data_IF_238502619196
#
_entry.id   IF_238502619196
#
_cell.length_a   1.000
_cell.length_b   1.000
_cell.length_c   1.000
_cell.angle_alpha   90.00
_cell.angle_beta   90.00
_cell.angle_gamma   90.00
#
_symmetry.space_group_name_H-M   'P 1'
#
loop_
_entity.id
_entity.type
_entity.pdbx_description
1 polymer ?
#
# COMPACT_ATOMS: atom_id res chain seq x y z
N UNK A 1 -26.83 -90.24 4.88
CA UNK A 1 -25.04 -90.20 4.41
C UNK A 1 -25.14 -88.89 3.43
N UNK A 2 -24.31 -87.79 4.11
CA UNK A 2 -23.58 -87.89 5.41
C UNK A 2 -23.47 -86.33 5.90
N UNK A 3 -23.31 -86.21 7.00
CA UNK A 3 -23.50 -84.59 7.37
C UNK A 3 -22.50 -84.13 7.42
N UNK A 4 -23.01 -82.47 7.32
CA UNK A 4 -22.39 -81.59 8.31
C UNK A 4 -20.58 -81.14 7.73
N UNK A 5 -19.87 -79.91 8.52
CA UNK A 5 -20.25 -78.33 8.72
C UNK A 5 -20.00 -77.47 8.17
N UNK A 6 -20.53 -76.02 8.19
CA UNK A 6 -20.46 -74.88 8.80
C UNK A 6 -18.65 -74.17 8.51
N UNK A 7 -18.77 -73.15 8.19
CA UNK A 7 -18.03 -71.97 8.41
C UNK A 7 -18.43 -70.64 7.94
N UNK A 8 -19.07 -69.77 8.89
CA UNK A 8 -19.58 -68.58 8.42
C UNK A 8 -18.23 -67.41 9.01
N UNK A 9 -17.89 -66.34 8.13
CA UNK A 9 -17.29 -65.37 7.92
C UNK A 9 -17.84 -64.15 7.54
N UNK A 10 -17.89 -63.63 8.90
CA UNK A 10 -18.71 -61.94 9.05
C UNK A 10 -17.66 -61.01 8.06
N UNK A 11 -18.06 -60.20 7.09
CA UNK A 11 -17.31 -59.58 6.33
C UNK A 11 -17.65 -58.30 7.11
N UNK A 12 -16.57 -57.55 7.42
CA UNK A 12 -16.74 -56.05 8.34
C UNK A 12 -16.23 -55.15 6.58
N UNK A 13 -17.53 -54.75 6.73
CA UNK A 13 -17.34 -53.12 5.95
C UNK A 13 -16.31 -52.17 6.51
N UNK A 14 -15.08 -52.00 5.93
CA UNK A 14 -14.48 -50.79 6.40
C UNK A 14 -14.46 -49.92 5.49
N UNK A 15 -15.81 -49.10 5.79
CA UNK A 15 -15.49 -47.23 5.68
C UNK A 15 -14.48 -47.02 5.88
N UNK A 16 -13.63 -46.40 4.39
CA UNK A 16 -12.73 -45.65 4.12
C UNK A 16 -13.59 -44.49 4.44
N UNK A 17 -13.92 -43.83 5.27
CA UNK A 17 -13.95 -42.38 6.01
C UNK A 17 -12.95 -41.80 5.46
N UNK A 18 -12.85 -41.44 3.98
CA UNK A 18 -11.32 -40.21 3.31
C UNK A 18 -12.12 -38.97 3.96
N UNK A 19 -10.85 -38.65 5.07
CA UNK A 19 -10.80 -37.73 5.90
C UNK A 19 -10.05 -36.72 5.12
N UNK A 20 -11.10 -35.88 4.42
CA UNK A 20 -10.58 -34.74 3.42
C UNK A 20 -10.70 -33.53 4.69
N UNK A 21 -9.86 -33.21 5.40
CA UNK A 21 -9.77 -31.39 6.45
C UNK A 21 -9.09 -31.94 7.65
N UNK A 22 -8.03 -31.80 7.54
CA UNK A 22 -6.68 -30.94 7.98
C UNK A 22 -5.45 -30.86 7.36
N UNK A 23 -5.42 -30.24 6.29
CA UNK A 23 -3.96 -29.75 5.39
C UNK A 23 -3.13 -29.28 6.70
N UNK A 24 -2.29 -29.85 7.38
CA UNK A 24 -1.17 -29.41 7.69
C UNK A 24 -0.55 -29.01 7.13
N UNK A 25 0.03 -27.85 6.71
CA UNK A 25 0.84 -27.55 6.10
C UNK A 25 2.43 -27.73 6.49
N UNK A 26 2.72 -28.78 6.19
CA UNK A 26 4.07 -28.80 6.72
C UNK A 26 5.40 -28.14 7.28
N UNK A 27 5.79 -28.39 8.38
CA UNK A 27 6.57 -27.67 9.40
C UNK A 27 8.14 -27.52 8.26
N UNK A 28 8.73 -26.06 8.67
CA UNK A 28 9.64 -25.90 7.28
C UNK A 28 10.70 -25.01 7.83
N UNK A 29 10.49 -24.98 9.18
CA UNK A 29 11.89 -24.56 10.04
C UNK A 29 13.13 -24.62 9.78
N UNK A 30 13.46 -26.08 9.20
CA UNK A 30 14.84 -26.46 9.12
C UNK A 30 15.05 -26.17 7.74
N UNK A 31 14.24 -25.46 6.76
CA UNK A 31 14.31 -24.74 5.54
C UNK A 31 14.29 -23.39 5.66
N UNK A 32 13.82 -23.21 6.63
CA UNK A 32 13.99 -21.43 6.58
C UNK A 32 15.35 -21.12 7.37
N UNK A 33 15.77 -21.97 8.05
CA UNK A 33 16.80 -21.91 8.66
C UNK A 33 18.36 -22.18 7.76
N UNK A 34 18.03 -22.85 6.89
CA UNK A 34 18.76 -23.36 5.62
C UNK A 34 18.93 -21.89 5.01
N UNK A 35 17.94 -21.11 4.66
CA UNK A 35 17.45 -20.17 3.84
C UNK A 35 18.75 -19.08 4.54
N UNK A 36 18.37 -18.67 6.13
CA UNK A 36 18.94 -17.44 6.21
C UNK A 36 20.41 -17.93 6.27
N UNK A 37 21.07 -19.15 6.73
CA UNK A 37 22.51 -19.65 6.73
C UNK A 37 23.33 -19.27 5.55
N UNK A 38 22.09 -19.78 3.98
CA UNK A 38 22.82 -19.69 3.04
C UNK A 38 22.94 -18.31 2.47
N UNK A 39 21.77 -17.53 2.81
CA UNK A 39 22.15 -15.81 2.38
C UNK A 39 22.99 -15.23 3.05
N UNK A 40 23.66 -15.51 4.46
CA UNK A 40 23.93 -14.67 5.22
C UNK A 40 25.55 -15.21 4.83
N UNK A 41 25.48 -15.96 4.04
CA UNK A 41 27.10 -16.37 3.76
C UNK A 41 27.17 -15.73 2.20
N UNK A 42 26.31 -15.06 1.12
CA UNK A 42 26.42 -14.48 0.00
C UNK A 42 27.27 -13.14 0.16
N UNK A 43 27.69 -13.10 -1.15
CA UNK A 43 28.47 -11.74 -1.02
C UNK A 43 27.64 -10.60 -1.19
N UNK A 44 27.87 -9.23 -0.70
CA UNK A 44 27.48 -8.15 -0.50
C UNK A 44 26.46 -8.15 0.09
N UNK A 45 26.02 -9.22 1.20
CA UNK A 45 24.90 -9.54 2.26
C UNK A 45 25.43 -8.97 3.54
N UNK A 46 24.52 -8.06 4.21
CA UNK A 46 25.65 -7.57 5.58
C UNK A 46 24.65 -8.02 6.73
N UNK A 47 23.39 -7.78 6.54
CA UNK A 47 22.57 -8.89 7.70
C UNK A 47 21.19 -9.77 6.99
N UNK A 48 21.15 -10.34 7.53
CA UNK A 48 19.47 -11.37 6.90
C UNK A 48 18.60 -11.93 7.97
N UNK A 49 17.55 -11.08 7.91
CA UNK A 49 16.80 -11.88 9.38
C UNK A 49 15.93 -12.76 8.72
N UNK A 50 15.49 -13.77 8.97
CA UNK A 50 13.94 -14.88 8.38
C UNK A 50 13.08 -14.75 9.78
N UNK A 51 12.05 -14.45 9.73
CA UNK A 51 11.05 -14.79 10.30
C UNK A 51 9.75 -15.94 9.64
N UNK A 52 9.46 -17.00 10.48
CA UNK A 52 8.91 -18.13 10.06
C UNK A 52 7.90 -18.67 11.06
N UNK A 53 6.52 -18.83 10.69
CA UNK A 53 5.10 -19.23 11.63
C UNK A 53 4.90 -20.14 11.04
N UNK A 54 4.34 -21.30 11.60
CA UNK A 54 3.46 -22.56 11.16
C UNK A 54 2.30 -22.65 12.14
N UNK A 55 1.78 -21.77 13.09
CA UNK A 55 0.83 -21.68 13.99
C UNK A 55 -0.51 -21.09 13.52
N UNK A 56 -1.60 -22.26 13.93
CA UNK A 56 -2.81 -21.91 13.64
C UNK A 56 -3.47 -20.51 14.09
N UNK A 57 -2.96 -20.25 15.00
CA UNK A 57 -3.39 -18.66 15.35
C UNK A 57 -2.74 -17.53 14.92
N UNK A 58 -1.21 -17.75 14.35
CA UNK A 58 -0.29 -16.39 13.43
C UNK A 58 -0.74 -16.61 11.66
N UNK A 59 -1.72 -17.37 11.31
CA UNK A 59 -1.09 -18.18 10.15
C UNK A 59 0.27 -19.26 9.58
N UNK A 60 0.47 -19.18 8.69
CA UNK A 60 1.49 -20.07 7.83
C UNK A 60 2.04 -19.07 6.97
N UNK A 61 3.38 -18.25 7.42
CA UNK A 61 4.13 -17.22 6.54
C UNK A 61 5.98 -17.18 7.03
N UNK A 62 6.43 -16.54 5.85
CA UNK A 62 7.56 -16.54 5.93
C UNK A 62 8.44 -15.11 5.41
N UNK A 63 8.78 -14.13 6.09
CA UNK A 63 9.35 -13.22 5.97
C UNK A 63 10.75 -13.19 5.89
N UNK A 64 11.10 -12.55 4.94
CA UNK A 64 12.77 -12.48 4.57
C UNK A 64 13.05 -10.92 4.95
N UNK A 65 14.22 -10.18 5.39
CA UNK A 65 14.12 -9.35 5.50
C UNK A 65 16.39 -9.13 5.19
N UNK A 66 16.86 -8.49 3.72
CA UNK A 66 18.19 -8.80 3.79
C UNK A 66 18.90 -7.30 3.45
N UNK A 67 19.69 -7.08 4.29
CA UNK A 67 20.54 -5.89 4.07
C UNK A 67 21.75 -5.88 3.36
N UNK A 68 21.73 -5.03 2.53
CA UNK A 68 22.54 -5.76 1.21
C UNK A 68 22.99 -3.71 0.85
N UNK A 69 23.48 -2.59 1.72
CA UNK A 69 23.46 -1.24 1.51
C UNK A 69 24.84 -1.36 0.39
N UNK A 70 25.63 -1.96 0.30
CA UNK A 70 26.41 -1.74 -0.57
C UNK A 70 26.86 -2.85 -1.63
N UNK A 71 26.03 -3.71 -2.08
CA UNK A 71 26.31 -4.46 -2.76
C UNK A 71 25.68 -4.26 -4.10
N UNK A 72 26.41 -4.72 -5.68
CA UNK A 72 26.41 -4.49 -6.89
C UNK A 72 24.76 -4.69 -7.09
N UNK A 73 24.15 -5.01 -8.18
CA UNK A 73 23.30 -5.32 -8.76
C UNK A 73 23.34 -6.55 -9.49
N UNK A 74 24.48 -7.01 -9.60
CA UNK A 74 24.79 -8.82 -9.75
C UNK A 74 24.73 -9.51 -8.65
N UNK A 75 25.09 -8.68 -7.62
CA UNK A 75 24.77 -9.36 -6.38
C UNK A 75 23.37 -9.65 -5.30
N UNK A 76 22.56 -8.31 -5.77
CA UNK A 76 21.22 -8.41 -5.24
C UNK A 76 20.69 -9.13 -6.50
N UNK A 77 21.21 -9.55 -7.42
CA UNK A 77 20.20 -10.89 -8.09
C UNK A 77 20.68 -11.66 -8.07
N UNK A 78 22.10 -12.22 -7.10
CA UNK A 78 22.14 -13.77 -6.74
C UNK A 78 21.27 -13.65 -5.78
N UNK A 79 21.63 -13.30 -5.08
CA UNK A 79 20.65 -13.16 -3.66
C UNK A 79 19.11 -13.82 -3.84
N UNK A 80 18.62 -12.92 -4.89
CA UNK A 80 17.20 -13.01 -5.02
C UNK A 80 17.52 -14.09 -5.47
N UNK A 81 18.08 -14.80 -6.68
CA UNK A 81 17.36 -16.32 -7.14
C UNK A 81 18.25 -17.19 -6.54
N UNK A 82 18.91 -16.73 -4.87
CA UNK A 82 19.16 -18.00 -4.34
C UNK A 82 17.67 -18.36 -3.50
N UNK A 83 17.09 -17.05 -3.23
CA UNK A 83 16.40 -16.85 -2.49
C UNK A 83 14.91 -17.83 -3.04
N UNK A 84 14.35 -17.37 -4.40
CA UNK A 84 13.90 -18.20 -5.50
C UNK A 84 13.77 -19.80 -5.29
N UNK A 85 15.38 -20.16 -5.00
CA UNK A 85 15.57 -21.63 -5.96
C UNK A 85 15.19 -22.05 -4.33
N UNK A 86 15.69 -21.44 -3.07
CA UNK A 86 15.29 -22.14 -1.93
C UNK A 86 13.64 -22.73 -1.50
N UNK A 87 13.29 -21.39 -2.07
CA UNK A 87 11.72 -21.10 -1.60
C UNK A 87 10.49 -21.75 -2.55
N UNK A 88 10.81 -22.10 -3.59
CA UNK A 88 10.39 -22.94 -4.58
C UNK A 88 9.75 -24.47 -4.10
N UNK A 89 8.43 -25.12 -4.36
CA UNK A 89 8.11 -25.94 -3.92
C UNK A 89 7.99 -25.82 -2.40
N UNK A 90 8.35 -25.75 -1.89
CA UNK A 90 9.07 -25.53 -0.22
C UNK A 90 7.72 -24.84 0.10
N UNK A 91 7.85 -23.21 0.47
CA UNK A 91 6.59 -22.28 0.52
C UNK A 91 5.54 -22.39 -0.22
N UNK A 92 5.18 -23.04 -0.99
CA UNK A 92 4.25 -22.14 -1.79
C UNK A 92 2.87 -22.49 -1.60
N UNK A 93 2.67 -22.57 -0.22
CA UNK A 93 1.65 -22.63 0.92
C UNK A 93 1.96 -21.72 1.89
N UNK A 94 2.54 -21.05 1.95
CA UNK A 94 2.71 -19.76 2.72
C UNK A 94 2.93 -18.94 2.02
N UNK A 95 2.04 -17.86 3.23
CA UNK A 95 2.30 -16.44 3.08
C UNK A 95 3.63 -15.83 2.62
N UNK A 96 4.25 -15.29 1.50
CA UNK A 96 5.46 -14.62 1.33
C UNK A 96 5.93 -13.11 1.35
N UNK A 97 7.04 -12.95 1.83
CA UNK A 97 7.66 -11.22 1.91
C UNK A 97 9.06 -11.04 2.08
N UNK A 98 9.61 -10.04 1.51
CA UNK A 98 10.83 -9.91 0.98
C UNK A 98 11.00 -8.49 1.19
N UNK A 99 11.91 -8.36 1.85
CA UNK A 99 13.04 -7.14 1.96
C UNK A 99 13.58 -6.65 2.00
N UNK A 100 14.28 -5.89 0.86
CA UNK A 100 15.68 -5.83 0.43
C UNK A 100 16.31 -4.36 0.75
N UNK A 101 16.88 -4.18 1.71
CA UNK A 101 17.57 -2.53 2.31
C UNK A 101 18.77 -2.38 1.62
N UNK A 102 18.78 -2.16 0.31
CA UNK A 102 19.29 -1.81 -0.59
C UNK A 102 20.47 -0.57 -1.38
N UNK A 103 20.07 0.26 0.27
CA UNK A 103 21.00 1.91 0.30
C UNK A 103 20.76 2.45 1.74
N UNK A 104 22.15 3.27 1.90
CA UNK A 104 21.42 4.01 3.26
C UNK A 104 19.55 4.65 2.92
N UNK A 105 19.05 4.42 3.79
CA UNK A 105 17.10 4.55 4.10
C UNK A 105 16.89 4.21 2.68
N UNK A 106 17.33 3.22 1.81
CA UNK A 106 16.49 2.99 1.00
C UNK A 106 16.29 1.70 1.03
N UNK A 107 14.60 1.14 1.01
CA UNK A 107 14.08 -0.21 0.85
C UNK A 107 13.04 -0.53 -0.11
N UNK A 108 13.61 -2.54 -0.88
CA UNK A 108 12.29 -2.41 -1.36
C UNK A 108 11.66 -3.73 -0.82
N UNK A 109 10.36 -3.64 -0.82
CA UNK A 109 9.19 -4.30 -0.58
C UNK A 109 8.29 -5.31 -1.74
N UNK A 110 8.78 -6.47 -1.57
CA UNK A 110 8.22 -7.47 -2.12
C UNK A 110 7.27 -7.87 -1.53
N UNK A 111 5.84 -8.05 -1.40
CA UNK A 111 5.13 -8.81 -1.01
C UNK A 111 3.91 -10.00 -1.95
N UNK A 112 4.74 -10.48 -2.90
CA UNK A 112 4.11 -11.15 -3.74
C UNK A 112 4.50 -12.47 -3.95
N UNK A 113 3.71 -13.46 -4.04
CA UNK A 113 3.91 -14.75 -4.25
C UNK A 113 5.08 -15.14 -5.19
N UNK A 114 5.45 -14.73 -5.59
CA UNK A 114 6.90 -15.37 -6.57
C UNK A 114 7.66 -13.65 -6.48
N UNK A 115 9.42 -13.80 -5.87
CA UNK A 115 9.97 -12.82 -5.44
C UNK A 115 10.53 -12.90 -7.57
N UNK A 116 10.86 -11.69 -7.77
CA UNK A 116 11.79 -11.45 -9.27
C UNK A 116 12.40 -10.72 -9.10
N UNK A 117 14.08 -11.18 -9.11
CA UNK A 117 15.29 -10.88 -9.00
C UNK A 117 15.38 -9.85 -10.12
N UNK A 118 14.47 -9.77 -11.58
CA UNK A 118 15.49 -8.26 -12.38
C UNK A 118 14.82 -7.27 -12.26
N UNK A 119 13.32 -7.23 -11.65
CA UNK A 119 12.27 -6.41 -11.16
C UNK A 119 12.73 -5.78 -9.84
N UNK A 120 13.63 -6.34 -8.27
CA UNK A 120 14.29 -6.09 -7.62
C UNK A 120 15.59 -5.48 -7.54
N UNK A 121 16.56 -5.23 -8.98
CA UNK A 121 17.52 -5.03 -9.31
C UNK A 121 17.29 -3.82 -9.75
N UNK A 122 16.12 -3.78 -11.16
CA UNK A 122 15.55 -2.44 -11.98
C UNK A 122 15.17 -1.58 -10.77
N UNK A 123 14.38 -1.98 -9.66
CA UNK A 123 13.99 -0.77 -8.61
C UNK A 123 15.28 -0.24 -7.90
N UNK A 124 16.25 -1.31 -7.22
CA UNK A 124 17.53 -0.74 -6.54
C UNK A 124 17.99 0.34 -7.07
N UNK A 125 18.26 -0.12 -8.61
CA UNK A 125 18.96 1.29 -9.41
C UNK A 125 18.09 2.30 -9.42
N UNK A 126 16.87 2.26 -9.87
CA UNK A 126 15.79 3.50 -9.46
C UNK A 126 15.95 3.75 -8.59
N UNK A 127 15.97 3.21 -7.16
CA UNK A 127 15.71 3.92 -5.67
C UNK A 127 17.58 4.51 -5.51
N UNK A 128 18.40 3.93 -5.71
CA UNK A 128 20.09 4.49 -6.17
C UNK A 128 20.08 6.14 -6.97
N UNK A 129 18.99 5.68 -8.05
CA UNK A 129 19.40 7.23 -8.59
C UNK A 129 18.11 8.64 -7.79
N UNK A 130 16.97 8.20 -7.48
CA UNK A 130 16.08 8.89 -6.91
C UNK A 130 16.70 9.33 -5.14
N UNK A 131 17.44 8.36 -4.52
CA UNK A 131 17.98 8.69 -3.27
C UNK A 131 19.39 9.75 -3.83
N UNK A 132 20.22 9.36 -4.55
CA UNK A 132 21.05 10.30 -4.85
C UNK A 132 20.70 11.77 -5.25
N UNK A 133 19.59 11.82 -5.49
CA UNK A 133 19.21 13.73 -5.78
C UNK A 133 18.42 13.96 -4.48
N UNK A 134 18.08 12.99 -4.20
CA UNK A 134 17.14 13.61 -2.24
C UNK A 134 17.88 12.99 -1.37
N UNK A 135 19.03 13.43 -0.89
CA UNK A 135 19.97 12.91 0.08
C UNK A 135 19.47 13.53 2.06
N UNK A 136 18.99 12.11 1.85
CA UNK A 136 18.40 11.86 3.60
C UNK A 136 17.15 11.50 3.46
N UNK A 137 16.31 11.99 2.21
CA UNK A 137 15.07 10.90 2.66
C UNK A 137 14.86 9.52 2.66
N UNK A 138 14.23 8.91 2.89
CA UNK A 138 13.54 7.76 3.08
C UNK A 138 12.63 7.05 1.97
N UNK A 139 13.39 6.17 1.22
CA UNK A 139 12.85 5.77 -0.14
C UNK A 139 12.83 4.40 0.06
N UNK A 140 11.27 3.90 0.20
CA UNK A 140 10.57 2.32 -0.39
C UNK A 140 10.20 2.12 -1.58
N UNK A 141 10.14 1.09 -2.11
CA UNK A 141 9.57 0.77 -3.43
C UNK A 141 8.25 -0.24 -2.96
N UNK A 142 7.10 -0.38 -3.26
CA UNK A 142 6.35 -1.06 -2.32
C UNK A 142 5.76 -2.05 -3.90
N UNK A 143 5.73 -3.19 -3.96
CA UNK A 143 5.44 -3.63 -5.50
C UNK A 143 3.37 -3.70 -5.31
N UNK A 144 2.77 -3.35 -6.05
CA UNK A 144 1.85 -3.68 -6.22
C UNK A 144 1.75 -4.44 -7.55
N UNK A 145 0.80 -5.08 -7.93
CA UNK A 145 0.95 -6.00 -9.17
C UNK A 145 1.19 -5.33 -10.86
N UNK A 146 0.51 -4.43 -10.73
CA UNK A 146 0.76 -3.27 -12.10
C UNK A 146 1.66 -2.59 -11.68
N UNK A 147 1.98 -1.51 -10.74
CA UNK A 147 2.88 -0.67 -10.85
C UNK A 147 3.79 -0.55 -10.04
N UNK A 148 5.22 0.09 -9.96
CA UNK A 148 5.71 0.37 -8.36
C UNK A 148 5.15 1.42 -7.97
N UNK A 149 5.19 0.99 -6.61
CA UNK A 149 4.84 2.31 -5.74
C UNK A 149 5.50 2.99 -4.76
N UNK A 150 6.18 4.17 -5.07
CA UNK A 150 7.80 4.67 -4.53
C UNK A 150 6.97 5.49 -3.25
N UNK A 151 7.12 4.77 -1.77
CA UNK A 151 7.15 6.31 -1.09
C UNK A 151 8.52 6.97 -0.56
N UNK A 152 8.08 8.26 -0.34
CA UNK A 152 9.12 9.05 -0.37
C UNK A 152 8.82 9.58 1.31
N UNK A 153 9.81 9.93 2.18
CA UNK A 153 9.33 10.29 3.78
C UNK A 153 10.50 11.08 3.69
N UNK A 154 10.12 12.01 4.95
CA UNK A 154 11.53 13.19 5.31
C UNK A 154 11.99 13.80 4.00
N UNK A 155 10.51 13.85 2.98
CA UNK A 155 11.17 14.70 1.79
C UNK A 155 12.03 15.85 2.04
N UNK A 156 12.56 16.47 0.91
CA UNK A 156 12.28 18.13 0.60
C UNK A 156 11.22 18.59 -0.18
N UNK A 157 11.00 20.01 -0.53
CA UNK A 157 9.98 20.20 -0.78
C UNK A 157 9.38 19.82 -1.82
N UNK A 158 7.98 19.42 -1.91
CA UNK A 158 7.37 18.52 -2.73
C UNK A 158 7.82 18.70 -4.24
N UNK A 159 7.47 19.81 -4.45
CA UNK A 159 8.41 20.35 -5.89
C UNK A 159 9.53 19.68 -6.14
N UNK A 160 10.96 19.77 -5.71
CA UNK A 160 12.08 19.22 -5.57
C UNK A 160 11.79 17.99 -5.87
N UNK A 161 11.15 16.80 -4.87
CA UNK A 161 10.79 15.69 -5.22
C UNK A 161 10.35 15.30 -6.00
N UNK A 162 9.20 15.65 -6.92
CA UNK A 162 8.71 15.79 -8.39
C UNK A 162 10.23 15.91 -9.34
N UNK A 163 10.41 16.49 -8.92
CA UNK A 163 11.31 17.03 -10.28
C UNK A 163 12.43 16.11 -10.35
N UNK A 164 12.82 15.28 -9.07
CA UNK A 164 13.72 14.49 -8.57
C UNK A 164 13.29 13.10 -9.23
N UNK A 165 12.32 12.63 -8.82
CA UNK A 165 11.61 11.31 -9.63
C UNK A 165 11.18 11.79 -11.03
N UNK A 166 10.49 12.48 -11.25
CA UNK A 166 10.28 12.88 -12.99
C UNK A 166 12.14 12.60 -14.02
N UNK A 167 13.14 13.12 -13.26
CA UNK A 167 14.33 13.01 -13.87
C UNK A 167 14.68 11.60 -14.13
N UNK A 168 14.75 10.61 -13.29
CA UNK A 168 14.47 9.09 -13.25
C UNK A 168 13.93 8.25 -13.76
N UNK A 169 12.13 8.98 -13.71
CA UNK A 169 11.73 8.05 -14.39
C UNK A 169 11.07 8.48 -15.69
N UNK A 170 11.70 9.34 -16.15
CA UNK A 170 10.73 9.91 -17.13
C UNK A 170 9.36 9.78 -17.70
N UNK A 171 9.22 9.07 -18.48
CA UNK A 171 7.78 8.90 -19.09
C UNK A 171 7.05 6.84 -18.15
N UNK A 172 7.91 6.63 -17.64
CA UNK A 172 8.05 5.44 -17.05
C UNK A 172 6.52 5.38 -15.81
N UNK A 173 5.43 4.49 -16.06
CA UNK A 173 5.00 4.58 -14.60
C UNK A 173 5.10 3.95 -13.64
N UNK A 174 4.19 4.85 -12.33
CA UNK A 174 4.74 4.89 -10.91
C UNK A 174 3.60 5.13 -10.64
N UNK A 175 3.62 4.76 -9.05
CA UNK A 175 2.36 5.31 -8.08
C UNK A 175 3.53 6.00 -7.44
N UNK A 176 3.41 7.34 -6.70
CA UNK A 176 4.40 8.09 -5.73
C UNK A 176 3.50 8.81 -5.00
N UNK A 177 4.31 8.63 -3.53
CA UNK A 177 3.71 8.94 -2.28
C UNK A 177 4.70 9.82 -1.68
N UNK A 178 4.94 11.24 -1.35
CA UNK A 178 5.88 12.09 -0.98
C UNK A 178 4.95 12.76 0.40
N UNK A 179 5.66 12.29 1.60
CA UNK A 179 5.36 13.39 2.85
C UNK A 179 6.86 13.44 2.91
N UNK A 180 7.19 15.29 3.09
CA UNK A 180 7.70 15.94 3.20
C UNK A 180 7.65 16.46 4.81
N UNK A 181 9.38 16.90 4.94
CA UNK A 181 9.66 17.87 6.14
C UNK A 181 8.66 19.05 7.04
N UNK A 182 8.30 19.83 5.94
CA UNK A 182 7.48 20.62 5.91
C UNK A 182 6.22 20.59 6.33
N UNK A 183 5.64 21.34 6.66
CA UNK A 183 3.85 21.74 6.78
C UNK A 183 3.26 21.64 5.26
N UNK A 184 3.48 20.53 4.57
CA UNK A 184 3.13 20.56 2.58
C UNK A 184 2.27 19.58 3.14
N UNK A 185 1.08 19.62 1.97
CA UNK A 185 0.15 18.41 1.74
C UNK A 185 0.95 16.98 1.86
N UNK A 186 0.65 15.82 2.13
CA UNK A 186 1.15 14.80 1.38
C UNK A 186 0.83 14.20 -0.45
N UNK A 187 1.69 14.10 -0.90
CA UNK A 187 0.90 14.16 -2.46
C UNK A 187 1.07 12.72 -3.01
N UNK A 188 0.03 12.15 -3.19
CA UNK A 188 -0.09 10.70 -4.03
C UNK A 188 -0.01 11.10 -5.55
N UNK A 189 0.94 10.82 -6.36
CA UNK A 189 0.80 11.13 -7.99
C UNK A 189 1.01 9.58 -8.48
N UNK A 190 0.38 9.71 -9.76
CA UNK A 190 0.28 8.69 -10.89
C UNK A 190 1.25 9.44 -11.79
N UNK A 191 2.32 8.76 -12.00
CA UNK A 191 3.35 9.16 -13.64
C UNK A 191 2.96 8.66 -14.65
N UNK A 192 3.21 9.14 -15.79
CA UNK A 192 3.76 10.37 -15.87
C UNK A 192 3.25 11.41 -15.61
N UNK A 193 3.92 12.27 -14.93
CA UNK A 193 3.45 13.82 -14.52
C UNK A 193 4.31 15.31 -14.89
N UNK A 194 3.94 15.84 -15.86
CA UNK A 194 4.57 16.98 -16.21
C UNK A 194 4.69 18.26 -15.07
N UNK A 195 5.43 18.46 -15.09
CA UNK A 195 6.06 19.96 -14.17
C UNK A 195 4.82 21.06 -14.79
N UNK A 196 4.40 20.98 -15.55
CA UNK A 196 2.76 22.06 -16.43
C UNK A 196 1.98 21.69 -15.00
N UNK A 197 1.58 20.54 -15.44
CA UNK A 197 0.48 19.60 -14.65
C UNK A 197 0.49 20.02 -13.02
N UNK A 198 1.92 20.05 -12.29
CA UNK A 198 2.79 20.19 -11.33
C UNK A 198 2.15 21.72 -11.10
N UNK A 199 2.35 22.66 -11.63
CA UNK A 199 2.39 24.07 -11.36
C UNK A 199 0.65 24.73 -11.26
N UNK A 200 0.28 23.74 -12.22
CA UNK A 200 -1.19 24.25 -12.53
C UNK A 200 -2.18 23.71 -11.59
N UNK A 201 -1.48 22.48 -11.08
CA UNK A 201 -2.57 21.59 -8.81
C UNK A 201 -1.69 22.67 -8.33
N UNK A 202 -0.68 22.86 -8.32
CA UNK A 202 -0.43 23.84 -7.12
C UNK A 202 -1.00 25.29 -6.61
N UNK A 203 -1.02 25.85 -8.37
CA UNK A 203 -2.01 26.93 -8.30
C UNK A 203 -3.39 26.47 -7.80
N UNK A 204 -4.10 25.94 -8.28
CA UNK A 204 -5.51 25.66 -7.60
C UNK A 204 -5.59 25.33 -6.23
N UNK A 205 -4.54 24.76 -6.10
CA UNK A 205 -4.23 24.49 -4.59
C UNK A 205 -4.46 25.83 -3.30
N UNK A 206 -3.49 26.47 -3.68
CA UNK A 206 -3.35 27.96 -3.40
C UNK A 206 -4.19 28.76 -3.43
N UNK A 207 -5.22 28.44 -3.98
CA UNK A 207 -6.21 29.36 -4.14
C UNK A 207 -7.63 28.65 -3.31
N UNK A 208 -7.66 27.88 -2.65
CA UNK A 208 -8.70 27.23 -2.40
C UNK A 208 -8.86 27.37 -0.78
N UNK A 209 -10.47 27.97 -0.55
CA UNK A 209 -10.74 28.58 0.77
C UNK A 209 -10.64 27.74 2.18
N UNK A 210 -9.63 27.24 1.89
CA UNK A 210 -9.34 26.06 3.43
C UNK A 210 -8.19 26.81 4.28
N UNK A 211 -8.40 26.06 5.51
CA UNK A 211 -7.18 26.30 6.81
C UNK A 211 -6.15 25.75 5.88
N UNK A 212 -6.01 24.70 5.81
CA UNK A 212 -4.76 23.77 5.03
C UNK A 212 -5.31 22.74 4.43
N UNK A 213 -4.34 22.24 3.54
CA UNK A 213 -4.51 20.71 2.48
C UNK A 213 -3.35 20.22 3.04
N UNK A 214 -4.41 19.15 4.09
CA UNK A 214 -3.48 17.55 4.73
C UNK A 214 -2.90 16.94 3.09
N UNK A 215 -4.02 16.42 2.15
CA UNK A 215 -3.23 15.40 1.13
C UNK A 215 -3.97 15.62 0.17
N UNK A 216 -3.29 15.96 -1.01
CA UNK A 216 -3.44 15.92 -2.44
C UNK A 216 -3.24 14.17 -3.66
N UNK A 217 -4.26 13.82 -4.02
CA UNK A 217 -4.11 12.73 -4.81
C UNK A 217 -4.32 13.32 -5.98
N UNK A 218 -3.29 12.84 -7.50
CA UNK A 218 -3.27 12.71 -8.66
C UNK A 218 -3.25 11.87 -9.69
N UNK A 219 -4.26 12.00 -10.51
CA UNK A 219 -4.04 10.90 -11.24
C UNK A 219 -4.48 11.59 -12.90
N UNK A 220 -4.13 10.97 -13.70
CA UNK A 220 -3.20 11.99 -14.68
C UNK A 220 -3.43 13.12 -15.04
N UNK A 221 -2.69 13.80 -13.91
CA UNK A 221 -2.41 15.18 -14.29
C UNK A 221 -3.51 16.33 -13.13
N UNK A 222 -4.49 14.98 -13.08
CA UNK A 222 -6.28 15.79 -12.33
C UNK A 222 -6.07 15.55 -10.67
N UNK A 223 -6.39 16.31 -10.08
CA UNK A 223 -6.62 16.31 -8.37
C UNK A 223 -8.05 15.48 -8.31
N UNK A 224 -7.50 13.87 -7.99
CA UNK A 224 -8.72 12.72 -7.85
C UNK A 224 -9.16 12.54 -6.42
N UNK A 225 -8.34 12.88 -5.31
CA UNK A 225 -8.61 12.58 -4.33
C UNK A 225 -8.13 14.28 -3.42
N UNK A 226 -8.71 14.49 -2.20
CA UNK A 226 -8.18 15.67 -1.13
C UNK A 226 -8.38 15.76 -0.06
N UNK A 227 -7.89 15.47 0.64
CA UNK A 227 -8.45 16.17 2.26
C UNK A 227 -7.79 17.24 2.50
N UNK A 228 -8.89 17.85 3.09
CA UNK A 228 -8.48 19.71 3.71
C UNK A 228 -9.24 19.80 5.03
N UNK A 229 -8.61 20.68 5.57
CA UNK A 229 -9.02 21.53 6.83
C UNK A 229 -9.68 22.62 6.88
N UNK A 230 -11.27 22.98 7.46
CA UNK A 230 -11.66 23.81 6.89
C UNK A 230 -11.61 24.42 8.32
N UNK A 231 -11.70 26.40 7.95
CA UNK A 231 -11.62 27.13 9.46
C UNK A 231 -12.42 27.13 10.17
N UNK A 232 -14.05 27.03 9.33
CA UNK A 232 -15.44 27.28 10.31
C UNK A 232 -16.20 26.76 10.38
N UNK A 233 -16.64 25.91 10.72
CA UNK A 233 -17.81 24.91 10.61
C UNK A 233 -19.03 25.76 10.05
N UNK A 234 -19.32 26.88 10.33
CA UNK A 234 -20.46 27.54 9.78
C UNK A 234 -20.55 27.88 8.85
N UNK A 235 -19.41 27.86 7.75
CA UNK A 235 -19.09 28.19 6.00
C UNK A 235 -18.65 27.09 5.46
N UNK A 236 -18.39 25.82 6.13
CA UNK A 236 -18.17 24.83 5.46
C UNK A 236 -18.14 24.15 4.26
N UNK A 237 -20.04 24.35 4.22
CA UNK A 237 -20.73 23.95 3.20
C UNK A 237 -20.42 24.78 1.79
N UNK A 238 -20.51 26.01 1.91
CA UNK A 238 -19.88 26.96 1.16
C UNK A 238 -18.64 26.97 0.53
N UNK A 239 -17.80 26.75 1.67
CA UNK A 239 -16.29 26.26 0.74
C UNK A 239 -15.90 25.01 0.20
N UNK A 240 -16.28 24.17 0.88
CA UNK A 240 -16.62 22.76 -0.07
C UNK A 240 -17.40 22.64 -1.12
N UNK A 241 -18.40 23.44 -1.80
CA UNK A 241 -19.03 24.00 -2.87
C UNK A 241 -18.18 24.62 -3.60
N UNK A 242 -17.04 25.56 -2.85
CA UNK A 242 -16.14 26.34 -4.02
C UNK A 242 -14.98 25.73 -4.57
N UNK A 243 -14.53 24.83 -3.05
CA UNK A 243 -13.42 23.94 -3.97
C UNK A 243 -14.04 22.85 -5.01
N UNK A 244 -15.26 22.60 -4.90
CA UNK A 244 -15.84 21.49 -6.41
C UNK A 244 -15.96 22.11 -6.94
N UNK A 245 -16.19 23.74 -7.45
CA UNK A 245 -15.98 24.18 -8.54
C UNK A 245 -14.62 24.93 -8.92
N UNK A 246 -14.07 24.94 -8.05
CA UNK A 246 -12.51 25.08 -8.64
C UNK A 246 -11.87 24.33 -8.67
N UNK A 247 -12.23 22.91 -8.65
CA UNK A 247 -11.19 21.70 -8.46
C UNK A 247 -11.94 21.51 -10.56
N UNK A 248 -12.99 21.57 -10.13
CA UNK A 248 -14.14 20.72 -11.52
C UNK A 248 -13.91 19.48 -11.88
N UNK A 249 -14.74 18.49 -10.71
CA UNK A 249 -14.61 17.27 -10.98
C UNK A 249 -15.41 17.00 -11.74
N UNK A 250 -15.99 15.52 -12.47
CA UNK A 250 -16.97 15.08 -13.73
C UNK A 250 -17.56 13.50 -13.43
N UNK A 251 -17.80 12.94 -13.99
CA UNK A 251 -18.34 11.43 -13.93
C UNK A 251 -17.12 10.83 -14.24
N UNK A 252 -16.53 11.44 -14.98
CA UNK A 252 -15.50 10.57 -15.64
C UNK A 252 -14.08 10.53 -14.83
N UNK A 253 -13.97 11.46 -13.95
CA UNK A 253 -13.15 11.80 -13.43
C UNK A 253 -13.16 12.35 -11.93
N UNK A 254 -13.91 11.74 -10.99
CA UNK A 254 -14.54 11.84 -9.59
C UNK A 254 -13.90 12.35 -8.90
N UNK A 255 -14.27 13.37 -8.04
CA UNK A 255 -13.44 13.88 -6.91
C UNK A 255 -13.85 13.06 -4.95
N UNK A 256 -12.62 12.29 -5.18
CA UNK A 256 -12.81 11.93 -3.29
C UNK A 256 -12.80 13.30 -2.45
N UNK A 257 -13.51 13.60 -2.08
CA UNK A 257 -13.33 14.77 -0.79
C UNK A 257 -13.47 14.39 0.44
N UNK A 258 -12.72 14.34 1.56
CA UNK A 258 -12.16 14.55 2.65
C UNK A 258 -12.47 15.67 3.36
N UNK A 259 -12.93 16.41 4.36
CA UNK A 259 -12.80 17.42 5.26
C UNK A 259 -12.26 17.13 6.84
N UNK A 260 -12.14 17.91 7.71
CA UNK A 260 -12.04 18.08 9.14
C UNK A 260 -11.94 19.33 9.53
N UNK A 261 -11.03 19.93 11.08
CA UNK A 261 -11.09 20.90 11.70
C UNK A 261 -9.73 20.69 12.25
N UNK A 262 -8.96 22.28 12.11
CA UNK A 262 -7.86 22.33 12.39
C UNK A 262 -7.99 21.35 14.08
N UNK A 263 -6.83 20.65 14.23
CA UNK A 263 -6.48 19.95 15.57
C UNK A 263 -7.77 19.21 16.09
N UNK A 264 -8.94 18.61 15.08
CA UNK A 264 -9.59 18.01 15.54
C UNK A 264 -9.39 16.49 16.37
N UNK A 265 -8.36 15.62 15.73
CA UNK A 265 -8.05 14.51 16.31
C UNK A 265 -8.34 14.17 17.61
N UNK A 266 -8.58 13.36 18.25
CA UNK A 266 -8.94 12.89 20.15
C UNK A 266 -10.22 13.15 20.44
N UNK A 267 -11.17 13.79 19.55
CA UNK A 267 -12.34 14.88 20.29
C UNK A 267 -13.40 13.31 20.52
N UNK A 268 -14.19 13.38 21.47
CA UNK A 268 -15.50 11.90 21.74
C UNK A 268 -16.23 12.21 20.44
N UNK A 269 -16.24 13.16 19.44
CA UNK A 269 -16.66 13.38 17.97
C UNK A 269 -16.75 14.25 17.78
N UNK A 270 -16.17 14.27 16.32
CA UNK A 270 -15.28 14.91 15.61
C UNK A 270 -16.03 15.81 14.70
N UNK A 271 -16.07 17.32 13.94
CA UNK A 271 -16.42 17.54 13.16
C UNK A 271 -15.72 17.47 11.88
N UNK A 272 -16.30 16.33 10.99
CA UNK A 272 -15.40 15.49 10.15
C UNK A 272 -16.09 14.64 8.96
N UNK A 273 -15.64 14.69 7.82
CA UNK A 273 -16.65 13.72 6.62
C UNK A 273 -16.36 13.59 5.50
N UNK A 274 -16.93 13.38 4.86
CA UNK A 274 -16.44 12.94 3.50
C UNK A 274 -17.18 13.02 2.24
N UNK A 275 -17.18 12.93 1.06
CA UNK A 275 -17.95 12.73 -0.09
C UNK A 275 -17.29 12.53 -1.55
N UNK A 276 -17.84 11.21 -2.32
CA UNK A 276 -17.28 11.20 -3.69
C UNK A 276 -18.11 11.86 -4.45
N UNK A 277 -17.82 12.84 -4.70
CA UNK A 277 -18.22 14.29 -6.10
C UNK A 277 -18.26 13.32 -7.20
N UNK A 278 -19.68 13.65 -7.89
CA UNK A 278 -19.56 12.39 -9.05
C UNK A 278 -19.17 11.21 -8.96
N UNK A 279 -18.60 10.40 -8.17
CA UNK A 279 -18.46 9.32 -7.79
C UNK A 279 -19.26 8.41 -6.95
N UNK A 280 -18.43 6.76 -6.98
CA UNK A 280 -19.12 5.90 -6.01
C UNK A 280 -17.93 5.88 -4.83
N UNK A 281 -17.99 5.43 -3.46
CA UNK A 281 -16.86 5.06 -2.98
C UNK A 281 -16.67 3.73 -3.26
N UNK A 282 -15.60 3.31 -3.27
CA UNK A 282 -14.70 1.58 -3.72
C UNK A 282 -15.02 1.57 -2.18
N UNK A 283 -15.48 1.89 -1.00
CA UNK A 283 -15.37 1.66 0.08
C UNK A 283 -15.81 2.40 1.07
N UNK A 284 -16.58 2.29 2.59
CA UNK A 284 -16.70 3.63 3.26
C UNK A 284 -15.63 2.98 4.56
N UNK A 285 -15.00 3.89 5.06
CA UNK A 285 -14.66 4.45 6.92
C UNK A 285 -15.44 4.15 7.87
N UNK A 286 -14.95 3.06 8.96
CA UNK A 286 -16.00 2.78 10.06
C UNK A 286 -16.79 4.34 9.97
N UNK A 287 -16.01 5.32 10.39
CA UNK A 287 -16.66 6.65 9.95
C UNK A 287 -17.92 7.20 9.81
N UNK A 288 -17.40 6.81 8.07
CA UNK A 288 -18.35 7.03 7.30
C UNK A 288 -19.23 5.98 7.24
N UNK A 289 -19.45 4.73 7.97
CA UNK A 289 -20.51 3.68 7.78
C UNK A 289 -21.61 4.20 8.80
N UNK A 290 -20.79 4.77 10.32
CA UNK A 290 -21.81 5.41 11.35
C UNK A 290 -21.37 5.98 11.26
N UNK A 291 -21.59 7.40 11.04
CA UNK A 291 -21.03 8.94 11.35
C UNK A 291 -21.75 9.06 12.74
N UNK A 292 -22.58 8.82 13.11
CA UNK A 292 -23.24 9.13 14.26
C UNK A 292 -23.10 8.76 15.41
N UNK A 293 -21.62 7.49 15.69
CA UNK A 293 -20.98 7.31 16.75
C UNK A 293 -19.81 8.25 16.81
N UNK A 294 -18.89 8.53 15.57
CA UNK A 294 -17.93 9.37 15.59
C UNK A 294 -17.82 10.68 14.81
N UNK A 295 -18.98 11.41 14.76
CA UNK A 295 -19.30 13.01 13.83
C UNK A 295 -20.10 13.46 14.93
N UNK A 296 -19.88 14.63 14.81
CA UNK A 296 -20.92 15.55 15.61
C UNK A 296 -22.28 15.57 14.61
N UNK A 297 -23.13 16.18 15.47
CA UNK A 297 -24.56 16.15 14.49
C UNK A 297 -24.43 16.74 13.09
N UNK A 298 -24.20 18.50 13.11
CA UNK A 298 -23.77 19.57 12.32
C UNK A 298 -22.91 18.69 11.47
N UNK A 299 -21.87 18.26 11.57
CA UNK A 299 -21.01 17.13 10.22
C UNK A 299 -21.32 15.97 10.01
N UNK A 300 -22.38 15.19 10.70
CA UNK A 300 -23.65 14.10 10.13
C UNK A 300 -23.62 15.03 8.75
N UNK A 301 -24.95 15.81 9.47
CA UNK A 301 -25.77 16.67 8.46
C UNK A 301 -25.16 17.27 7.27
N UNK A 302 -24.20 18.02 7.43
CA UNK A 302 -22.90 18.31 6.23
C UNK A 302 -22.57 17.21 5.51
N UNK A 303 -22.54 16.06 6.18
CA UNK A 303 -21.96 14.90 4.86
C UNK A 303 -23.05 14.35 4.42
N UNK A 304 -24.40 14.09 4.87
CA UNK A 304 -25.48 13.81 4.46
C UNK A 304 -26.22 15.25 3.63
N UNK A 305 -25.58 15.87 3.07
CA UNK A 305 -25.73 16.88 2.42
C UNK A 305 -24.68 16.99 0.90
N UNK A 306 -24.01 17.18 1.36
CA UNK A 306 -22.38 16.72 0.06
C UNK A 306 -23.00 15.31 -0.52
N UNK A 307 -23.31 14.37 0.18
CA UNK A 307 -23.43 13.12 -0.24
C UNK A 307 -24.56 12.94 -1.54
N UNK A 308 -25.42 14.03 -0.87
CA UNK A 308 -27.18 13.86 -1.55
C UNK A 308 -27.17 14.40 -3.04
N UNK A 309 -26.10 15.49 -2.59
CA UNK A 309 -26.53 16.64 -3.72
C UNK A 309 -24.99 16.25 -4.81
N UNK A 310 -23.97 15.26 -4.64
CA UNK A 310 -22.61 15.26 -5.45
C UNK A 310 -22.56 14.17 -5.97
N UNK A 311 -22.77 13.01 -4.90
CA UNK A 311 -22.21 11.51 -5.42
C UNK A 311 -23.30 11.00 -6.15
N UNK A 312 -22.98 10.07 -7.46
CA UNK A 312 -23.81 9.55 -8.45
C UNK A 312 -24.10 8.19 -8.48
N UNK A 313 -24.01 7.15 -7.11
CA UNK A 313 -24.50 6.39 -7.00
C UNK A 313 -25.81 5.83 -6.90
N UNK A 314 -25.60 4.70 -7.41
CA UNK A 314 -27.44 3.95 -7.46
C UNK A 314 -27.62 3.88 -5.89
N UNK A 315 -28.98 4.28 -5.45
CA UNK A 315 -29.53 3.96 -3.84
C UNK A 315 -30.38 2.83 -3.95
#
# INVERSE_FOLDING_TARGET
MRRNPIAVIVAVLMTIVGLSGCTFTPDRQAEADQLESEIAAMPGVEDISVVYSNELTLGVYLHVDVTMTRATEAQIADVGSRIVAIERDKFDDYDRSHTFIVGDKLDIEDGEAELDSGRIVGDTQRLRAIGASLPGAEISSLFDQTSPRIEIRDAPPAAESLTAVRNVLGDGPATLQIQTTAPEPVWHVDFPFSSEQEQSIQRKLAELPVADVDSVRVVDGRITGLIVEIGDPRTAYRDLVTIIGAIGPTRENPLGLEWGLPGSTNAEREFRGSAYIYGCPEGRTAGEENPERFYTPDAVDLQKRMQNEFETCPK
#
